data_IF_435709721401
#
_entry.id   IF_435709721401
#
_cell.length_a   1.000
_cell.length_b   1.000
_cell.length_c   1.000
_cell.angle_alpha   90.00
_cell.angle_beta   90.00
_cell.angle_gamma   90.00
#
_symmetry.space_group_name_H-M   'P 1'
#
loop_
_entity.id
_entity.type
_entity.pdbx_description
1 polymer ?
#
# COMPACT_ATOMS: atom_id res chain seq x y z
N UNK A 1 -37.98 20.08 11.97
CA UNK A 1 -37.14 20.46 10.86
C UNK A 1 -36.10 19.69 10.24
N UNK A 2 -36.51 20.08 8.73
CA UNK A 2 -36.68 18.98 7.72
C UNK A 2 -35.23 18.65 7.09
N UNK A 3 -35.15 17.63 6.44
CA UNK A 3 -34.09 16.78 5.81
C UNK A 3 -33.29 18.14 4.94
N UNK A 4 -34.16 19.21 4.39
CA UNK A 4 -33.70 19.93 3.32
C UNK A 4 -32.64 21.06 4.59
N UNK A 5 -33.83 21.55 5.52
CA UNK A 5 -33.40 22.52 6.32
C UNK A 5 -31.98 22.33 6.97
N UNK A 6 -31.87 20.95 7.49
CA UNK A 6 -30.55 21.11 7.85
C UNK A 6 -29.18 20.90 6.57
N UNK A 7 -29.59 20.33 5.34
CA UNK A 7 -28.58 20.56 4.33
C UNK A 7 -28.16 21.89 3.61
N UNK A 8 -29.14 22.43 3.53
CA UNK A 8 -29.48 24.29 3.55
C UNK A 8 -28.09 24.73 4.59
N UNK A 9 -28.38 24.43 5.89
CA UNK A 9 -27.83 25.02 7.12
C UNK A 9 -26.29 24.43 6.92
N UNK A 10 -25.82 23.29 6.75
CA UNK A 10 -24.55 22.65 6.45
C UNK A 10 -23.57 23.56 5.45
N UNK A 11 -24.37 23.86 4.17
CA UNK A 11 -24.25 24.48 2.78
C UNK A 11 -23.63 26.07 3.48
N UNK A 12 -24.56 26.38 3.71
CA UNK A 12 -24.34 27.85 4.56
C UNK A 12 -22.89 27.99 4.88
N UNK A 13 -22.82 26.75 6.63
CA UNK A 13 -21.80 26.97 6.69
C UNK A 13 -20.38 26.75 6.35
N UNK A 14 -20.80 26.21 5.39
CA UNK A 14 -19.18 25.69 4.69
C UNK A 14 -18.78 27.41 3.54
N UNK A 15 -19.88 27.72 2.91
CA UNK A 15 -19.77 28.81 2.40
C UNK A 15 -19.17 29.78 3.15
N UNK A 16 -19.19 29.83 4.25
CA UNK A 16 -18.82 31.23 5.03
C UNK A 16 -17.22 31.22 4.75
N UNK A 17 -16.35 32.29 3.89
CA UNK A 17 -15.03 32.41 3.52
C UNK A 17 -13.99 32.33 4.90
N UNK A 18 -14.85 32.87 6.27
CA UNK A 18 -13.47 32.39 7.24
C UNK A 18 -13.79 30.97 8.32
N UNK A 19 -12.30 29.79 7.69
CA UNK A 19 -12.32 28.80 8.36
C UNK A 19 -12.08 29.28 10.11
N UNK A 20 -13.08 28.86 10.64
CA UNK A 20 -13.13 29.14 11.76
C UNK A 20 -13.30 27.30 13.04
N UNK A 21 -12.59 27.20 13.88
CA UNK A 21 -12.91 26.31 14.30
C UNK A 21 -14.44 25.61 14.96
N UNK A 22 -15.01 26.75 14.73
CA UNK A 22 -16.83 26.94 14.95
C UNK A 22 -17.29 26.47 13.77
N UNK A 23 -17.33 26.93 12.84
CA UNK A 23 -17.72 26.37 11.52
C UNK A 23 -17.30 25.00 11.05
N UNK A 24 -16.37 24.46 11.61
CA UNK A 24 -16.19 22.88 11.34
C UNK A 24 -17.23 22.14 12.33
N UNK A 25 -16.89 22.80 13.60
CA UNK A 25 -17.89 22.18 14.63
C UNK A 25 -19.31 22.50 14.24
N UNK A 26 -19.65 23.14 13.85
CA UNK A 26 -20.96 23.07 13.22
C UNK A 26 -21.11 22.50 11.69
N UNK A 27 -20.58 22.43 11.35
CA UNK A 27 -21.04 21.29 10.03
C UNK A 27 -20.70 19.94 10.64
N UNK A 28 -20.33 19.41 11.93
CA UNK A 28 -20.02 18.53 12.48
C UNK A 28 -21.68 18.17 13.28
N UNK A 29 -21.95 19.11 13.85
CA UNK A 29 -23.12 19.12 14.48
C UNK A 29 -24.55 18.65 14.18
N UNK A 30 -24.30 19.98 12.59
CA UNK A 30 -25.63 19.42 11.63
C UNK A 30 -25.87 18.19 11.06
N UNK A 31 -24.61 17.49 10.82
CA UNK A 31 -24.28 16.38 10.28
C UNK A 31 -24.35 14.83 11.36
N UNK A 32 -24.94 15.93 12.28
CA UNK A 32 -25.41 14.30 13.91
C UNK A 32 -26.61 14.57 13.99
N UNK A 33 -27.51 15.80 13.50
CA UNK A 33 -28.69 15.72 13.52
C UNK A 33 -29.33 14.90 12.57
N UNK A 34 -28.69 14.09 11.54
CA UNK A 34 -29.64 13.48 9.84
C UNK A 34 -29.90 11.90 11.13
N UNK A 35 -30.62 11.56 10.44
CA UNK A 35 -30.70 10.19 10.49
C UNK A 35 -30.18 9.36 9.32
N UNK A 36 -30.27 8.15 9.71
CA UNK A 36 -29.46 6.94 8.74
C UNK A 36 -29.47 7.90 7.24
N UNK A 37 -30.97 7.85 6.88
CA UNK A 37 -31.45 7.75 5.72
C UNK A 37 -31.30 9.26 4.99
N UNK A 38 -31.55 10.01 5.76
CA UNK A 38 -31.28 11.60 5.57
C UNK A 38 -29.75 11.65 5.06
N UNK A 39 -28.92 10.73 6.14
CA UNK A 39 -27.67 11.31 5.77
C UNK A 39 -27.07 10.19 3.92
N UNK A 40 -27.35 9.38 4.54
CA UNK A 40 -27.54 8.96 2.51
C UNK A 40 -27.32 9.63 1.87
N UNK A 41 -28.93 10.01 2.11
CA UNK A 41 -29.54 11.01 1.20
C UNK A 41 -28.33 12.38 0.40
N UNK A 42 -28.80 12.53 1.74
CA UNK A 42 -27.31 14.02 1.48
C UNK A 42 -25.86 13.76 1.68
N UNK A 43 -25.74 12.94 1.24
CA UNK A 43 -24.16 12.11 1.29
C UNK A 43 -24.11 12.33 -0.42
N UNK A 44 -25.42 11.69 -0.81
CA UNK A 44 -25.64 11.27 -2.64
C UNK A 44 -25.24 12.56 -3.17
N UNK A 45 -26.30 13.63 -2.59
CA UNK A 45 -26.81 14.85 -3.02
C UNK A 45 -25.60 15.92 -2.72
N UNK A 46 -24.43 15.81 -1.80
CA UNK A 46 -23.63 16.92 -1.67
C UNK A 46 -21.80 16.44 -2.17
N UNK A 47 -22.00 14.85 -3.28
CA UNK A 47 -20.96 14.34 -3.68
C UNK A 47 -19.68 15.53 -4.39
N UNK A 48 -20.84 16.71 -5.05
CA UNK A 48 -20.15 18.01 -5.39
C UNK A 48 -19.90 19.14 -4.02
N UNK A 49 -19.60 18.87 -3.48
CA UNK A 49 -19.74 20.19 -2.30
C UNK A 49 -18.32 19.98 -1.73
N UNK A 50 -17.90 21.12 -0.93
CA UNK A 50 -16.49 21.43 -0.10
C UNK A 50 -16.27 20.29 0.36
N UNK A 51 -14.40 19.54 0.46
CA UNK A 51 -14.01 18.49 1.40
C UNK A 51 -14.79 18.29 2.33
N UNK A 52 -14.69 19.58 3.35
CA UNK A 52 -15.08 19.62 4.50
C UNK A 52 -16.56 18.73 5.07
N UNK A 53 -17.42 18.95 3.97
CA UNK A 53 -19.08 18.99 4.37
C UNK A 53 -18.83 17.28 3.79
N UNK A 54 -18.28 17.02 2.86
CA UNK A 54 -18.02 15.26 2.89
C UNK A 54 -17.46 14.83 3.54
N UNK A 55 -15.89 15.06 4.14
CA UNK A 55 -15.67 14.31 5.57
C UNK A 55 -16.28 14.05 6.40
N UNK A 56 -17.20 15.49 6.76
CA UNK A 56 -18.34 15.42 8.00
C UNK A 56 -19.54 14.38 7.95
N UNK A 57 -19.54 14.19 6.77
CA UNK A 57 -21.24 13.30 6.18
C UNK A 57 -20.49 11.89 6.28
N UNK A 58 -19.37 11.61 5.44
CA UNK A 58 -18.74 10.14 5.59
C UNK A 58 -18.35 9.89 6.79
N UNK A 59 -17.53 10.96 7.64
CA UNK A 59 -17.41 10.59 9.08
C UNK A 59 -18.68 10.06 10.19
N UNK A 60 -20.14 10.98 9.65
CA UNK A 60 -20.65 10.40 10.26
C UNK A 60 -21.34 9.05 10.11
N UNK A 61 -21.31 9.01 8.90
CA UNK A 61 -22.06 7.36 8.51
C UNK A 61 -20.86 6.54 9.29
N UNK A 62 -20.05 6.83 9.22
CA UNK A 62 -18.74 5.21 9.70
C UNK A 62 -19.26 5.49 10.90
N UNK A 63 -19.26 6.61 12.06
CA UNK A 63 -19.71 6.21 13.20
C UNK A 63 -21.13 5.76 13.43
N UNK A 64 -21.96 6.15 12.87
CA UNK A 64 -23.50 5.75 12.72
C UNK A 64 -23.47 4.08 12.81
N UNK A 65 -22.50 3.52 11.64
CA UNK A 65 -22.38 2.18 11.43
C UNK A 65 -22.16 1.46 12.03
N UNK A 66 -21.15 1.64 13.14
CA UNK A 66 -20.40 0.72 13.78
C UNK A 66 -19.47 -0.29 13.19
N UNK A 67 -19.59 -1.20 14.24
CA UNK A 67 -18.36 -2.63 13.56
C UNK A 67 -19.91 -3.47 12.91
N UNK A 68 -20.80 -3.28 13.49
CA UNK A 68 -21.88 -4.04 12.98
C UNK A 68 -23.15 -3.40 12.56
N UNK A 69 -23.29 -3.02 11.36
CA UNK A 69 -24.84 -2.62 10.90
C UNK A 69 -25.97 -3.54 10.78
N UNK A 70 -26.97 -2.71 10.90
CA UNK A 70 -28.42 -3.74 11.00
C UNK A 70 -28.77 -3.72 9.62
N UNK A 71 -29.22 -5.09 9.20
CA UNK A 71 -29.73 -5.33 7.76
C UNK A 71 -30.43 -4.23 6.81
N UNK A 72 -31.00 -3.43 7.70
CA UNK A 72 -31.71 -2.49 7.29
C UNK A 72 -30.78 -1.19 6.76
N UNK A 73 -29.58 -1.06 7.15
CA UNK A 73 -28.41 -0.13 7.36
C UNK A 73 -27.93 -0.84 6.13
N UNK A 74 -27.68 -2.18 6.19
CA UNK A 74 -26.67 -2.40 4.66
C UNK A 74 -27.15 -2.28 3.53
N UNK A 75 -29.09 -2.40 3.38
CA UNK A 75 -29.35 -2.58 2.08
C UNK A 75 -29.81 -1.14 1.66
N UNK A 76 -29.94 -0.10 2.42
CA UNK A 76 -29.42 1.62 2.50
C UNK A 76 -28.13 1.76 1.58
N UNK A 77 -27.30 0.83 2.39
CA UNK A 77 -25.84 1.15 2.18
C UNK A 77 -25.22 0.37 0.39
N UNK A 78 -26.28 -0.47 0.02
CA UNK A 78 -26.30 -0.68 -1.15
C UNK A 78 -26.81 0.22 -1.91
N UNK A 79 -28.01 0.83 -1.76
CA UNK A 79 -28.71 1.33 -2.50
C UNK A 79 -27.59 2.88 -2.99
N UNK A 80 -27.04 3.29 -1.20
CA UNK A 80 -26.51 4.65 -1.32
C UNK A 80 -25.23 4.27 -2.32
N UNK A 81 -24.86 3.22 -2.64
CA UNK A 81 -23.65 2.41 -4.02
C UNK A 81 -24.36 2.73 -5.20
N UNK A 82 -25.08 2.24 -5.43
CA UNK A 82 -25.68 2.24 -6.49
C UNK A 82 -26.09 3.79 -7.13
N UNK A 83 -26.88 4.49 -6.22
CA UNK A 83 -27.19 5.99 -6.64
C UNK A 83 -25.47 6.95 -6.61
N UNK A 84 -24.92 6.75 -5.98
CA UNK A 84 -23.56 7.00 -6.14
C UNK A 84 -22.56 6.97 -7.45
N UNK A 85 -22.73 5.50 -7.49
CA UNK A 85 -21.70 4.85 -8.94
C UNK A 85 -22.76 5.41 -9.55
N UNK A 86 -24.05 5.45 -10.26
CA UNK A 86 -24.59 6.18 -10.93
C UNK A 86 -24.31 7.62 -11.24
N UNK A 87 -24.05 8.80 -10.27
CA UNK A 87 -23.62 9.78 -10.35
C UNK A 87 -22.61 9.75 -10.86
N UNK A 88 -21.11 9.45 -10.85
CA UNK A 88 -20.20 9.03 -11.02
C UNK A 88 -19.37 8.63 -12.67
N UNK A 89 -20.91 7.76 -13.06
CA UNK A 89 -20.74 7.17 -14.67
C UNK A 89 -21.10 8.32 -15.41
N UNK A 90 -21.86 9.18 -14.94
CA UNK A 90 -22.63 10.43 -15.58
C UNK A 90 -21.55 11.40 -15.75
N UNK A 91 -20.76 11.97 -14.14
CA UNK A 91 -19.61 12.92 -14.32
C UNK A 91 -18.74 12.50 -13.77
N UNK A 92 -17.63 12.57 -14.58
CA UNK A 92 -16.42 11.90 -14.27
C UNK A 92 -15.75 12.58 -13.18
N UNK A 93 -16.16 13.87 -13.22
CA UNK A 93 -15.71 14.95 -12.09
C UNK A 93 -15.65 14.34 -10.73
N UNK A 94 -16.79 13.42 -10.14
CA UNK A 94 -17.01 13.13 -9.25
C UNK A 94 -16.72 11.38 -8.72
N UNK A 95 -15.84 10.93 -9.74
CA UNK A 95 -14.95 9.31 -9.56
C UNK A 95 -14.13 9.56 -8.21
N UNK A 96 -13.24 10.32 -8.00
CA UNK A 96 -12.66 10.14 -7.24
C UNK A 96 -13.33 10.11 -5.68
N UNK A 97 -14.15 11.00 -5.66
CA UNK A 97 -14.79 11.18 -4.49
C UNK A 97 -15.45 10.31 -4.29
N UNK A 98 -16.45 9.57 -5.18
CA UNK A 98 -17.20 8.27 -5.05
C UNK A 98 -16.35 7.12 -4.53
N UNK A 99 -15.31 7.01 -5.44
CA UNK A 99 -14.15 6.25 -4.78
C UNK A 99 -13.81 5.92 -3.62
N UNK A 100 -13.72 7.15 -3.19
CA UNK A 100 -13.50 7.25 -1.24
C UNK A 100 -14.29 7.16 -0.55
N UNK A 101 -15.68 7.12 -0.99
CA UNK A 101 -16.99 7.12 0.18
C UNK A 101 -16.69 5.34 0.12
N UNK A 102 -16.78 5.15 -1.66
CA UNK A 102 -16.69 3.43 -1.69
C UNK A 102 -16.09 2.61 -0.63
N UNK A 103 -14.64 3.17 -1.25
CA UNK A 103 -13.36 2.60 0.04
C UNK A 103 -13.27 3.01 1.31
N UNK A 104 -14.17 3.84 2.01
CA UNK A 104 -14.45 4.18 3.18
C UNK A 104 -15.59 2.70 3.86
N UNK A 105 -16.32 2.88 2.98
CA UNK A 105 -17.79 1.97 3.50
C UNK A 105 -17.63 0.43 3.34
N UNK A 106 -16.87 -0.03 2.72
CA UNK A 106 -16.64 -1.37 1.92
C UNK A 106 -16.33 -2.32 2.74
N UNK A 107 -16.22 -2.27 3.88
CA UNK A 107 -16.04 -3.60 4.82
C UNK A 107 -17.25 -3.42 5.33
N UNK A 108 -18.39 -2.76 5.30
CA UNK A 108 -19.61 -2.72 5.93
C UNK A 108 -20.61 -2.80 4.82
N UNK A 109 -20.41 -3.31 3.37
CA UNK A 109 -21.50 -3.39 2.19
C UNK A 109 -21.72 -5.31 2.22
N UNK A 110 -22.81 -5.91 1.89
CA UNK A 110 -22.64 -7.47 1.49
C UNK A 110 -21.80 -7.46 0.42
N UNK A 111 -21.23 -8.86 0.24
CA UNK A 111 -20.06 -9.33 -0.26
C UNK A 111 -20.00 -8.79 -2.52
N UNK A 112 -21.69 -9.16 -2.21
CA UNK A 112 -21.67 -8.54 -3.50
C UNK A 112 -22.04 -7.17 -4.27
N UNK A 113 -21.95 -6.36 -3.35
CA UNK A 113 -21.91 -5.38 -3.66
C UNK A 113 -20.58 -4.93 -3.81
N UNK A 114 -19.26 -5.07 -2.56
CA UNK A 114 -17.54 -5.32 -2.78
C UNK A 114 -17.35 -5.93 -3.86
N UNK A 115 -17.84 -7.04 -4.60
CA UNK A 115 -17.26 -7.14 -5.63
C UNK A 115 -17.38 -6.16 -6.97
N UNK A 116 -18.76 -5.75 -6.78
CA UNK A 116 -19.24 -4.73 -7.93
C UNK A 116 -17.96 -3.80 -7.76
N UNK A 117 -17.88 -3.15 -6.41
CA UNK A 117 -17.21 -2.01 -6.41
C UNK A 117 -15.53 -2.50 -6.78
N UNK A 118 -15.28 -3.90 -6.32
CA UNK A 118 -14.01 -3.75 -6.78
C UNK A 118 -13.56 -4.40 -8.30
N UNK A 119 -14.82 -4.66 -9.30
CA UNK A 119 -15.03 -4.61 -10.46
C UNK A 119 -14.46 -3.71 -10.98
N UNK A 120 -15.68 -2.73 -10.96
CA UNK A 120 -15.28 -1.13 -11.34
C UNK A 120 -14.22 -0.71 -10.90
N UNK A 121 -13.29 -0.63 -9.90
CA UNK A 121 -12.34 -0.50 -9.48
C UNK A 121 -10.86 -0.62 -10.47
N UNK A 122 -11.10 -1.80 -11.09
CA UNK A 122 -10.44 -2.80 -12.05
C UNK A 122 -10.61 -2.16 -13.52
N UNK A 123 -11.40 -1.93 -14.02
CA UNK A 123 -12.11 -1.76 -15.42
C UNK A 123 -11.87 -0.45 -14.96
N UNK A 124 -11.50 0.50 -14.87
CA UNK A 124 -11.12 1.74 -14.73
C UNK A 124 -9.69 2.09 -14.61
N UNK A 125 -8.71 1.00 -14.14
CA UNK A 125 -7.38 0.65 -13.98
C UNK A 125 -6.34 1.88 -14.14
N UNK A 126 -7.11 2.95 -13.48
CA UNK A 126 -6.26 4.06 -13.10
C UNK A 126 -5.39 3.85 -12.02
N UNK A 127 -4.33 4.84 -11.95
CA UNK A 127 -3.36 4.10 -10.73
C UNK A 127 -4.46 4.27 -9.15
N UNK A 128 -4.99 5.19 -9.08
CA UNK A 128 -6.02 5.90 -8.16
C UNK A 128 -7.18 4.63 -7.21
N UNK A 129 -7.58 4.16 -8.64
CA UNK A 129 -8.64 2.98 -8.63
C UNK A 129 -7.72 1.78 -7.76
N UNK A 130 -6.72 1.49 -8.72
CA UNK A 130 -5.77 0.00 -8.22
C UNK A 130 -5.29 0.21 -6.91
N UNK A 131 -4.95 1.38 -6.56
CA UNK A 131 -4.53 1.90 -5.06
C UNK A 131 -5.24 1.28 -4.26
N UNK A 132 -7.03 1.81 -4.16
CA UNK A 132 -8.23 1.25 -3.92
C UNK A 132 -8.48 -0.03 -3.27
N UNK A 133 -8.24 -0.54 -4.59
CA UNK A 133 -8.56 -2.09 -4.81
C UNK A 133 -7.36 -2.90 -4.41
N UNK A 134 -6.10 -2.87 -4.37
CA UNK A 134 -5.08 -3.16 -3.69
C UNK A 134 -5.05 -3.11 -1.68
N UNK A 135 -5.61 -1.81 -1.84
CA UNK A 135 -5.73 -1.45 -0.34
C UNK A 135 -6.80 -2.40 -0.06
N UNK A 136 -8.12 -2.68 -0.49
CA UNK A 136 -9.59 -3.17 -0.03
C UNK A 136 -9.07 -4.80 0.16
N UNK A 137 -8.32 -5.61 -1.29
CA UNK A 137 -8.29 -6.69 -0.99
C UNK A 137 -7.31 -7.25 0.11
N UNK A 138 -6.32 -6.15 0.53
CA UNK A 138 -5.67 -6.46 1.65
C UNK A 138 -6.67 -6.46 2.62
N UNK A 139 -7.25 -6.02 3.13
CA UNK A 139 -8.43 -5.49 4.49
C UNK A 139 -9.22 -6.64 4.45
N UNK A 140 -9.34 -7.53 3.26
CA UNK A 140 -10.35 -8.35 3.09
C UNK A 140 -9.88 -9.62 2.16
N UNK A 141 -8.95 -10.50 2.82
CA UNK A 141 -8.72 -11.33 2.03
C UNK A 141 -9.33 -12.18 0.84
N UNK A 142 -10.18 -12.35 1.53
CA UNK A 142 -11.38 -13.16 0.10
C UNK A 142 -12.16 -12.82 -0.38
N UNK A 143 -11.72 -11.34 -0.74
CA UNK A 143 -11.45 -10.87 -1.78
C UNK A 143 -10.58 -10.36 -3.17
N UNK A 144 -9.46 -11.23 -2.43
CA UNK A 144 -8.24 -10.98 -3.34
C UNK A 144 -8.16 -11.53 -4.72
N UNK A 145 -8.21 -11.50 -5.94
CA UNK A 145 -7.96 -11.91 -7.01
C UNK A 145 -5.97 -11.13 -8.04
N UNK A 146 -5.43 -12.27 -7.49
CA UNK A 146 -4.14 -12.84 -7.97
C UNK A 146 -4.08 -12.44 -9.48
N UNK A 147 -4.98 -12.64 -10.30
CA UNK A 147 -4.93 -12.26 -11.67
C UNK A 147 -4.80 -11.26 -12.01
N UNK A 148 -5.80 -10.56 -11.01
CA UNK A 148 -5.89 -8.86 -11.71
C UNK A 148 -4.86 -8.25 -10.77
N UNK A 149 -4.33 -8.42 -10.07
CA UNK A 149 -3.03 -8.11 -9.57
C UNK A 149 -1.66 -8.55 -10.17
N UNK A 150 -1.54 -9.54 -10.90
CA UNK A 150 -0.58 -10.05 -11.66
C UNK A 150 -0.58 -9.43 -12.64
N UNK A 151 -1.86 -8.94 -13.57
CA UNK A 151 -1.95 -7.98 -14.80
C UNK A 151 -1.40 -6.57 -14.80
N UNK A 152 -2.20 -6.07 -13.91
CA UNK A 152 -2.14 -4.67 -13.27
C UNK A 152 -0.34 -4.46 -12.60
N UNK A 153 0.08 -5.70 -11.99
CA UNK A 153 2.16 -5.35 -11.79
C UNK A 153 2.15 -5.56 -13.19
N UNK A 154 2.26 -6.44 -14.03
CA UNK A 154 3.25 -6.17 -15.33
C UNK A 154 2.67 -5.09 -16.42
N UNK A 155 1.80 -4.62 -16.31
CA UNK A 155 1.60 -3.30 -16.43
C UNK A 155 2.35 -2.33 -16.36
N UNK A 156 2.06 -1.81 -14.96
CA UNK A 156 3.03 -0.60 -14.25
C UNK A 156 4.35 -1.11 -13.41
N UNK A 157 4.28 -1.98 -13.52
CA UNK A 157 5.21 -2.19 -12.48
C UNK A 157 4.99 -1.53 -10.97
N UNK A 158 4.12 -1.30 -10.73
CA UNK A 158 3.72 -1.03 -9.34
C UNK A 158 3.97 -2.07 -8.56
N UNK A 159 4.74 -1.68 -6.98
CA UNK A 159 5.46 -2.13 -5.86
C UNK A 159 4.23 -2.82 -4.95
N UNK A 160 2.94 -2.20 -5.26
CA UNK A 160 2.28 -2.01 -4.33
C UNK A 160 1.62 -3.54 -4.66
N UNK A 161 0.99 -3.47 -6.18
CA UNK A 161 1.05 -4.76 -6.75
C UNK A 161 1.72 -6.29 -6.17
N UNK A 162 2.89 -6.17 -6.43
CA UNK A 162 3.98 -6.91 -6.39
C UNK A 162 3.56 -7.45 -4.81
N UNK A 163 3.95 -6.35 -3.96
CA UNK A 163 3.54 -6.56 -2.50
C UNK A 163 2.41 -7.68 -2.30
N UNK A 164 0.92 -6.94 -3.08
CA UNK A 164 0.29 -7.94 -2.81
C UNK A 164 0.03 -9.26 -3.20
N UNK A 165 1.13 -9.77 -4.33
CA UNK A 165 1.04 -10.82 -4.88
C UNK A 165 1.98 -11.52 -4.33
N UNK A 166 3.02 -11.15 -3.56
CA UNK A 166 3.99 -11.86 -2.54
C UNK A 166 3.29 -12.21 -1.32
N UNK A 167 2.52 -11.53 -1.05
CA UNK A 167 1.74 -11.49 0.84
C UNK A 167 0.48 -12.22 0.53
N UNK A 168 -0.10 -12.38 -0.70
CA UNK A 168 -1.68 -12.84 -0.60
C UNK A 168 -1.86 -13.85 -1.86
N UNK A 169 -1.10 -13.81 -2.81
CA UNK A 169 -1.37 -14.93 -3.60
C UNK A 169 -0.92 -16.47 -3.17
N UNK A 170 -1.92 -17.70 -4.11
CA UNK A 170 -1.49 -18.89 -3.09
C UNK A 170 -0.09 -18.78 -3.73
N UNK A 171 0.44 -19.80 -3.09
CA UNK A 171 2.02 -21.11 -3.50
C UNK A 171 1.99 -21.28 -4.98
N UNK A 172 0.53 -22.02 -5.14
CA UNK A 172 0.67 -22.18 -7.03
C UNK A 172 0.73 -21.42 -7.83
N UNK A 173 -0.17 -19.83 -7.14
CA UNK A 173 -0.38 -18.71 -8.44
C UNK A 173 1.58 -18.15 -8.21
N UNK A 174 2.00 -17.73 -6.98
CA UNK A 174 2.78 -17.06 -6.71
C UNK A 174 4.24 -18.07 -7.51
N UNK A 175 4.78 -19.36 -7.10
CA UNK A 175 5.50 -20.23 -7.45
C UNK A 175 5.97 -19.94 -9.04
N UNK A 176 4.75 -19.83 -10.42
CA UNK A 176 4.94 -19.35 -11.68
C UNK A 176 5.87 -17.86 -11.97
N UNK A 177 5.35 -16.85 -11.16
CA UNK A 177 5.79 -15.76 -11.60
C UNK A 177 7.36 -15.01 -10.57
N UNK A 178 7.65 -16.22 -9.92
CA UNK A 178 8.84 -15.82 -8.43
C UNK A 178 10.00 -15.35 -9.43
N UNK A 179 10.17 -15.60 -10.31
CA UNK A 179 11.35 -15.26 -11.13
C UNK A 179 11.53 -14.04 -11.91
N UNK A 180 10.11 -14.08 -12.21
CA UNK A 180 9.49 -12.42 -13.01
C UNK A 180 9.94 -11.16 -11.83
N UNK A 181 9.36 -11.66 -10.20
CA UNK A 181 9.38 -10.99 -9.51
C UNK A 181 10.63 -10.25 -9.46
N UNK A 182 11.76 -11.39 -9.35
CA UNK A 182 13.17 -11.21 -8.67
C UNK A 182 13.79 -10.37 -9.52
N UNK A 183 13.81 -10.75 -11.29
CA UNK A 183 13.90 -9.76 -12.31
C UNK A 183 13.56 -8.21 -11.95
N UNK A 184 12.23 -8.46 -11.81
CA UNK A 184 11.63 -6.75 -12.30
C UNK A 184 11.19 -5.91 -10.80
N UNK A 185 11.32 -6.59 -9.70
CA UNK A 185 11.23 -5.62 -8.45
C UNK A 185 12.40 -5.25 -8.06
N UNK A 186 12.30 -4.24 -7.66
CA UNK A 186 13.17 -3.45 -6.69
C UNK A 186 13.39 -3.96 -5.23
N UNK A 187 12.31 -4.36 -4.96
CA UNK A 187 12.21 -4.25 -3.30
C UNK A 187 12.47 -5.63 -2.88
N UNK A 188 13.74 -6.10 -2.51
CA UNK A 188 14.05 -7.05 -2.15
C UNK A 188 13.33 -7.63 -1.03
N UNK A 189 12.45 -7.16 0.24
CA UNK A 189 11.65 -7.54 0.87
C UNK A 189 10.49 -8.21 0.52
N UNK A 190 9.94 -7.74 -0.60
CA UNK A 190 8.68 -8.12 -1.61
C UNK A 190 9.24 -9.76 -1.70
N UNK A 191 10.68 -10.19 -2.37
CA UNK A 191 11.26 -10.78 -3.38
C UNK A 191 11.58 -12.10 -1.91
N UNK A 192 11.49 -11.57 -0.74
CA UNK A 192 12.10 -12.96 0.08
C UNK A 192 10.73 -13.18 0.66
N UNK A 193 9.60 -12.30 0.65
CA UNK A 193 8.46 -12.39 1.10
C UNK A 193 7.76 -13.61 -0.15
N UNK A 194 7.91 -13.61 -1.06
CA UNK A 194 7.75 -14.33 -2.41
C UNK A 194 8.25 -15.60 -1.87
N UNK A 195 9.85 -15.98 -2.07
CA UNK A 195 10.15 -16.74 -2.20
C UNK A 195 10.38 -17.61 -1.19
N UNK A 196 9.88 -17.52 0.30
CA UNK A 196 9.75 -17.96 1.65
C UNK A 196 8.30 -18.45 1.37
N UNK A 197 7.24 -17.95 0.70
CA UNK A 197 5.26 -18.78 0.50
C UNK A 197 5.74 -19.37 -0.57
N UNK A 198 6.54 -19.34 -1.67
CA UNK A 198 6.39 -20.27 -2.87
C UNK A 198 6.72 -21.57 -2.75
N UNK A 199 7.97 -21.23 -1.87
CA UNK A 199 8.75 -22.40 -1.47
C UNK A 199 9.67 -23.17 -2.82
N UNK A 200 10.19 -21.44 -3.39
CA UNK A 200 10.86 -21.68 -4.84
C UNK A 200 12.29 -22.50 -4.43
N UNK A 201 12.39 -23.77 -5.33
CA UNK A 201 14.16 -24.04 -5.49
C UNK A 201 14.42 -24.26 -6.77
N UNK A 202 13.83 -23.55 -7.77
CA UNK A 202 14.68 -23.13 -8.62
C UNK A 202 16.17 -22.45 -8.76
N UNK A 203 16.92 -23.14 -8.73
CA UNK A 203 18.13 -22.56 -8.94
C UNK A 203 18.66 -21.33 -9.70
N UNK A 204 18.30 -21.30 -11.21
CA UNK A 204 17.87 -20.36 -11.85
C UNK A 204 17.65 -18.83 -11.41
N UNK A 205 16.72 -19.11 -10.40
CA UNK A 205 15.97 -18.15 -9.93
C UNK A 205 16.59 -17.23 -8.77
N UNK A 206 17.27 -18.69 -7.99
CA UNK A 206 18.43 -17.93 -6.87
C UNK A 206 19.26 -17.23 -7.34
N UNK A 207 20.43 -17.54 -8.54
CA UNK A 207 21.25 -16.86 -8.91
C UNK A 207 20.54 -15.72 -9.45
N UNK A 208 19.48 -15.50 -9.91
CA UNK A 208 19.12 -13.81 -10.49
C UNK A 208 18.09 -13.08 -9.27
N UNK A 209 18.44 -13.39 -8.15
CA UNK A 209 18.37 -13.26 -6.44
C UNK A 209 19.37 -12.58 -5.84
N UNK A 210 21.04 -13.71 -6.27
CA UNK A 210 22.25 -13.56 -5.88
C UNK A 210 22.07 -11.99 -6.28
N UNK A 211 22.41 -12.14 -7.61
CA UNK A 211 22.91 -11.04 -8.79
C UNK A 211 22.33 -9.60 -8.13
N UNK A 212 20.93 -9.71 -8.72
CA UNK A 212 19.87 -8.55 -8.17
C UNK A 212 19.62 -7.93 -7.08
N UNK A 213 19.53 -8.57 -6.16
CA UNK A 213 19.32 -8.15 -4.33
C UNK A 213 20.14 -9.15 -3.03
N UNK A 214 21.51 -9.18 -3.60
CA UNK A 214 22.14 -9.77 -2.51
C UNK A 214 22.51 -9.85 -1.07
N UNK A 215 21.36 -9.10 -0.68
CA UNK A 215 21.43 -8.73 0.65
C UNK A 215 20.34 -9.48 1.41
N UNK A 216 19.24 -9.73 0.37
CA UNK A 216 17.86 -10.47 0.01
C UNK A 216 18.37 -12.01 0.20
N UNK A 217 19.41 -12.18 -1.29
CA UNK A 217 19.90 -13.43 -1.08
C UNK A 217 20.58 -14.42 -0.24
N UNK A 218 21.52 -13.15 1.24
CA UNK A 218 22.24 -13.51 1.97
C UNK A 218 21.00 -13.77 3.39
N UNK A 219 20.09 -13.03 3.48
CA UNK A 219 18.88 -13.37 4.71
C UNK A 219 17.88 -14.73 3.57
N UNK A 220 17.57 -14.53 2.95
CA UNK A 220 17.10 -16.07 2.67
C UNK A 220 18.01 -17.42 2.30
N UNK A 221 19.08 -17.42 2.69
CA UNK A 221 20.43 -18.10 2.96
C UNK A 221 20.31 -18.58 4.61
N UNK A 222 20.10 -17.48 5.37
CA UNK A 222 19.92 -17.50 7.02
C UNK A 222 18.94 -17.84 7.55
N UNK A 223 17.45 -18.00 6.51
CA UNK A 223 16.07 -18.41 6.73
C UNK A 223 16.02 -19.34 6.59
N UNK A 224 16.80 -20.04 5.59
CA UNK A 224 16.21 -21.07 4.58
C UNK A 224 17.27 -22.57 5.16
N UNK A 225 18.07 -22.07 5.96
CA UNK A 225 19.27 -22.88 6.57
C UNK A 225 20.32 -23.06 5.09
N UNK A 226 20.50 -22.76 3.86
CA UNK A 226 21.25 -22.75 2.95
C UNK A 226 22.72 -22.59 3.11
N UNK A 227 23.26 -23.42 2.61
CA UNK A 227 24.89 -23.37 2.85
C UNK A 227 25.56 -22.46 1.90
N UNK A 228 26.52 -21.37 1.88
CA UNK A 228 27.27 -20.61 1.38
C UNK A 228 28.81 -20.01 1.96
N UNK A 229 29.71 -20.35 1.20
CA UNK A 229 30.60 -20.13 1.38
C UNK A 229 31.22 -18.66 2.29
N UNK A 230 32.42 -18.89 2.89
CA UNK A 230 32.86 -17.81 3.56
C UNK A 230 33.04 -16.50 2.59
N UNK A 231 33.56 -16.92 1.87
CA UNK A 231 34.39 -15.83 0.64
C UNK A 231 33.27 -15.05 -0.06
N UNK A 232 32.07 -16.14 -0.74
CA UNK A 232 31.07 -15.82 -1.00
C UNK A 232 30.03 -14.93 -0.46
N UNK A 233 29.87 -15.02 0.60
CA UNK A 233 29.30 -14.18 1.96
C UNK A 233 29.95 -12.81 2.18
N UNK A 234 30.91 -12.70 2.21
CA UNK A 234 31.79 -11.81 2.37
C UNK A 234 32.13 -10.58 0.81
N UNK A 235 32.25 -11.24 -0.19
CA UNK A 235 32.03 -10.62 -1.27
C UNK A 235 30.47 -9.93 -2.30
N UNK A 236 29.41 -11.08 -1.25
CA UNK A 236 27.83 -10.55 -1.79
C UNK A 236 27.71 -9.06 -0.38
N UNK A 237 28.04 -9.46 0.72
CA UNK A 237 28.25 -8.19 1.76
C UNK A 237 28.79 -7.05 0.97
N UNK A 238 30.45 -7.00 0.94
CA UNK A 238 30.91 -5.94 0.16
C UNK A 238 30.10 -5.31 -1.10
N UNK A 239 29.58 -6.33 -2.21
CA UNK A 239 28.77 -6.02 -2.59
C UNK A 239 27.33 -4.38 -2.45
N UNK A 240 27.39 -5.05 -1.09
CA UNK A 240 25.90 -3.91 -0.52
C UNK A 240 26.61 -2.75 -0.39
N UNK A 241 24.84 -1.50 -0.50
CA UNK A 241 25.04 -0.22 -0.67
C UNK A 241 25.33 -0.11 1.14
N UNK A 242 25.70 1.04 1.76
CA UNK A 242 25.65 1.21 2.83
C UNK A 242 24.56 2.11 3.30
N UNK A 243 23.91 2.54 2.33
CA UNK A 243 22.25 3.84 1.84
C UNK A 243 21.67 3.28 3.33
N UNK A 244 21.58 4.78 4.08
CA UNK A 244 20.38 4.27 5.21
C UNK A 244 18.93 4.21 4.47
N UNK A 245 18.98 4.45 3.47
CA UNK A 245 17.47 4.51 2.73
C UNK A 245 17.06 3.00 2.54
N UNK A 246 17.95 2.05 2.22
CA UNK A 246 17.72 0.75 1.26
C UNK A 246 18.43 -0.11 2.67
N UNK A 247 19.45 0.00 3.64
CA UNK A 247 19.56 -0.93 4.76
C UNK A 247 20.47 -1.81 4.13
N UNK A 248 20.81 -2.05 3.23
CA UNK A 248 21.29 -3.47 2.41
C UNK A 248 22.00 -3.94 3.21
N UNK A 249 23.53 -3.60 3.44
CA UNK A 249 24.79 -3.86 3.93
C UNK A 249 24.62 -4.65 5.46
N UNK A 250 23.64 -3.65 6.37
CA UNK A 250 22.96 -3.77 7.56
C UNK A 250 22.28 -5.45 7.92
N UNK A 251 21.26 -5.58 6.45
CA UNK A 251 20.42 -7.00 6.54
C UNK A 251 21.65 -7.45 5.94
N UNK A 252 22.28 -7.38 5.09
CA UNK A 252 23.54 -8.67 4.97
C UNK A 252 24.42 -9.13 6.12
N UNK A 253 24.98 -7.89 6.87
CA UNK A 253 26.17 -8.32 8.04
C UNK A 253 25.11 -9.01 9.19
N UNK A 254 23.66 -8.90 9.05
CA UNK A 254 22.88 -9.30 10.06
C UNK A 254 22.49 -10.44 9.75
N UNK A 255 22.61 -11.04 8.82
CA UNK A 255 21.69 -12.56 8.08
C UNK A 255 23.47 -13.33 8.05
N UNK A 256 24.64 -12.92 7.75
CA UNK A 256 25.68 -13.62 8.03
C UNK A 256 26.01 -13.69 9.61
N UNK A 257 25.97 -12.95 10.47
CA UNK A 257 25.72 -13.48 12.02
C UNK A 257 24.70 -14.67 12.33
N UNK A 258 23.67 -14.27 11.47
CA UNK A 258 22.62 -15.74 12.08
C UNK A 258 23.21 -16.88 11.67
N UNK A 259 23.56 -16.94 10.50
CA UNK A 259 24.36 -18.00 9.78
C UNK A 259 25.90 -18.52 10.65
N UNK A 260 25.93 -17.67 11.44
CA UNK A 260 27.29 -18.44 12.71
C UNK A 260 29.15 -17.56 12.06
N UNK A 261 28.64 -17.20 10.67
CA UNK A 261 30.03 -16.80 9.87
C UNK A 261 30.84 -16.01 10.44
N UNK A 262 31.79 -16.24 11.60
CA UNK A 262 32.65 -15.36 12.58
C UNK A 262 33.34 -14.65 11.98
N UNK A 263 34.48 -15.49 11.03
CA UNK A 263 35.76 -15.46 10.44
C UNK A 263 35.13 -14.12 9.14
N UNK A 264 34.14 -14.31 8.92
CA UNK A 264 33.65 -13.30 7.83
C UNK A 264 33.36 -11.87 8.85
N UNK A 265 32.58 -11.78 9.92
CA UNK A 265 32.18 -10.68 10.56
C UNK A 265 33.06 -10.39 10.44
N UNK A 266 34.72 -11.11 11.47
CA UNK A 266 36.05 -10.42 11.78
C UNK A 266 36.75 -9.54 10.57
N UNK A 267 36.51 -10.59 9.24
CA UNK A 267 37.02 -9.71 8.11
C UNK A 267 36.13 -8.14 7.48
N UNK A 268 34.98 -8.08 7.78
CA UNK A 268 33.80 -6.79 7.57
C UNK A 268 34.71 -6.03 8.63
N UNK A 269 34.99 -6.59 10.42
CA UNK A 269 35.64 -5.58 11.13
C UNK A 269 37.17 -4.86 10.88
N UNK A 270 37.49 -5.91 10.44
CA UNK A 270 38.98 -5.20 10.13
C UNK A 270 39.11 -4.48 8.73
N UNK A 271 37.64 -4.32 7.77
CA UNK A 271 37.99 -3.85 6.44
C UNK A 271 36.94 -2.41 6.83
N UNK A 272 36.56 -2.05 8.50
CA UNK A 272 35.37 -0.83 8.38
C UNK A 272 35.92 -0.12 7.98
N UNK A 273 37.14 0.54 7.89
CA UNK A 273 38.04 1.77 7.63
C UNK A 273 37.62 1.81 5.92
N UNK A 274 37.72 1.06 5.23
CA UNK A 274 37.85 0.70 3.59
C UNK A 274 36.39 0.76 2.87
N UNK A 275 35.39 0.49 4.00
CA UNK A 275 33.92 -0.16 3.70
C UNK A 275 33.44 1.89 3.92
N UNK A 276 33.98 2.27 4.63
CA UNK A 276 33.16 3.86 5.15
C UNK A 276 33.80 4.62 3.52
N UNK A 277 35.38 4.27 3.39
CA UNK A 277 35.94 5.21 2.11
C UNK A 277 34.72 4.83 1.16
N UNK A 278 34.83 3.51 1.00
CA UNK A 278 33.96 3.38 -0.41
C UNK A 278 32.37 4.29 -0.51
N UNK A 279 31.49 3.97 1.23
CA UNK A 279 30.30 4.80 0.75
C UNK A 279 30.47 6.02 0.49
N UNK A 280 31.55 7.11 1.15
CA UNK A 280 31.67 8.35 1.17
C UNK A 280 31.88 8.64 -0.48
N UNK A 281 32.92 7.86 -1.20
CA UNK A 281 33.33 7.83 -2.73
C UNK A 281 31.37 7.82 -3.28
N UNK A 282 31.01 6.64 -3.11
CA UNK A 282 29.58 6.43 -3.65
C UNK A 282 28.76 7.28 -3.25
N UNK A 283 28.40 7.85 -2.25
CA UNK A 283 27.79 9.01 -2.04
C UNK A 283 28.26 10.36 -2.64
N UNK A 284 29.38 11.18 -3.07
CA UNK A 284 30.18 11.93 -3.38
C UNK A 284 29.93 11.89 -5.46
N UNK A 285 29.59 10.96 -5.78
CA UNK A 285 29.51 10.07 -7.03
C UNK A 285 28.05 10.10 -7.39
N UNK A 286 27.20 10.18 -6.54
CA UNK A 286 25.35 10.08 -6.62
C UNK A 286 25.14 11.79 -6.48
N UNK A 287 25.96 12.53 -5.27
CA UNK A 287 25.52 13.93 -5.34
C UNK A 287 26.95 14.84 -4.82
N UNK A 288 27.20 15.31 -6.40
CA UNK A 288 28.90 16.11 -6.52
C UNK A 288 28.41 17.14 -5.78
N UNK A 289 27.25 17.49 -5.56
CA UNK A 289 27.57 19.44 -4.38
C UNK A 289 27.26 19.22 -3.44
N UNK A 290 27.26 18.35 -2.52
CA UNK A 290 28.23 17.93 -1.34
C UNK A 290 29.07 18.55 -0.65
N UNK A 291 29.15 19.53 -0.23
CA UNK A 291 30.47 19.73 0.26
C UNK A 291 31.61 19.01 1.00
N UNK A 292 33.06 19.10 0.60
CA UNK A 292 33.98 18.68 1.26
C UNK A 292 33.87 18.39 2.51
N UNK A 293 33.44 17.35 3.32
CA UNK A 293 33.34 17.04 5.02
C UNK A 293 35.09 17.48 4.97
N UNK A 294 35.15 18.63 5.55
CA UNK A 294 36.34 19.26 6.44
C UNK A 294 36.26 18.23 7.58
N UNK A 295 37.93 18.25 6.98
CA UNK A 295 38.39 17.27 7.88
C UNK A 295 39.27 17.84 9.00
N UNK A 296 38.70 17.73 10.30
CA UNK A 296 39.00 17.31 11.85
C UNK A 296 39.94 16.28 12.01
#
# INVERSE_FOLDING_TARGET
>A
MTHEDILKRIATVAGQSHYTSDSRSLIHAYSACLTFDDLCASIARTLGAPVDVRLALRGRLLRTLGDHPTPEQRDRLVDLVAETSALSDGDKGLRQTVDALHSAMLRHLPMPTQHQILERWVDRGTRGAMARWLKATRDTPPLFDASVALAYWRTTRDHRAAKSLAYQAEPDTLGPIVSELVAQCEEGWIISKAILRSGCDDESTWDLVRSNHPSTYLYLCAQLKREISDDDAFDLMWGCSASAIHGDRGLAIWAIGQMGKVAVLDRIRNSAETLFEKDIAELRARYPELPAANSN
#
